data_IF_474412120008
#
_entry.id   IF_474412120008
#
_cell.length_a   1.000
_cell.length_b   1.000
_cell.length_c   1.000
_cell.angle_alpha   90.00
_cell.angle_beta   90.00
_cell.angle_gamma   90.00
#
_symmetry.space_group_name_H-M   'P 1'
#
loop_
_entity.id
_entity.type
_entity.pdbx_description
1 polymer ?
#
# COMPACT_ATOMS: atom_id res chain seq x y z
N UNK A 1 9.53 23.10 8.20
CA UNK A 1 8.32 22.93 7.46
C UNK A 1 8.07 21.66 7.61
N UNK A 2 7.26 20.78 8.25
CA UNK A 2 6.84 19.34 8.17
C UNK A 2 6.03 19.49 7.45
N UNK A 3 6.03 18.49 6.26
CA UNK A 3 5.70 18.57 5.03
C UNK A 3 4.70 17.00 5.29
N UNK A 4 3.66 16.71 5.03
CA UNK A 4 2.78 15.35 5.09
C UNK A 4 3.13 14.49 4.37
N UNK A 5 4.51 13.26 4.53
CA UNK A 5 5.33 13.04 4.04
C UNK A 5 4.57 11.41 4.35
N UNK A 6 4.47 10.63 3.47
CA UNK A 6 4.34 9.27 4.27
C UNK A 6 5.66 8.30 4.83
N UNK A 7 4.68 7.45 5.47
CA UNK A 7 5.49 7.22 6.49
C UNK A 7 5.14 5.63 6.89
N UNK A 8 6.17 5.19 7.60
CA UNK A 8 5.28 3.78 8.52
C UNK A 8 4.15 4.11 9.19
N UNK A 9 3.23 2.99 9.18
CA UNK A 9 2.02 3.32 9.80
C UNK A 9 0.87 4.30 8.79
N UNK A 10 1.56 4.73 7.81
CA UNK A 10 0.43 5.69 6.91
C UNK A 10 -0.95 4.89 6.55
N UNK A 11 -2.26 5.35 6.60
CA UNK A 11 -3.56 4.38 5.91
C UNK A 11 -3.16 4.24 4.36
N UNK A 12 -3.54 3.25 4.07
CA UNK A 12 -3.55 3.00 3.02
C UNK A 12 -5.48 1.90 2.43
N UNK A 13 -5.37 2.25 1.58
CA UNK A 13 -7.16 1.62 1.11
C UNK A 13 -7.10 1.06 -0.23
N UNK A 14 -7.76 0.29 -0.47
CA UNK A 14 -7.89 -0.48 -1.78
C UNK A 14 -9.08 -0.45 -2.43
N UNK A 15 -9.05 -0.57 -3.58
CA UNK A 15 -10.46 -0.31 -4.47
C UNK A 15 -11.05 -1.24 -4.38
N UNK A 16 -10.67 -2.45 -4.24
CA UNK A 16 -10.73 -4.04 -4.28
C UNK A 16 -11.04 -4.49 -2.89
N UNK A 17 -10.67 -3.97 -1.70
CA UNK A 17 -10.38 -4.15 -0.54
C UNK A 17 -11.44 -4.29 0.20
N UNK A 18 -12.15 -4.99 1.64
CA UNK A 18 -13.17 -4.65 2.23
C UNK A 18 -12.15 -3.66 3.43
N UNK A 19 -11.59 -3.62 4.21
CA UNK A 19 -10.77 -3.27 4.93
C UNK A 19 -9.20 -2.37 4.41
N UNK A 20 -9.00 -1.10 5.31
CA UNK A 20 -8.06 -0.04 5.19
C UNK A 20 -6.73 -1.28 5.67
N UNK A 21 -5.81 -0.72 5.62
CA UNK A 21 -4.54 -1.42 5.99
C UNK A 21 -3.49 -0.25 5.99
N UNK A 22 -2.45 -0.21 7.13
CA UNK A 22 -1.22 0.11 7.13
C UNK A 22 0.30 0.06 6.16
N UNK A 23 0.44 0.84 5.80
CA UNK A 23 2.20 1.00 5.19
C UNK A 23 3.29 0.56 6.31
N UNK A 24 4.11 -0.22 6.01
CA UNK A 24 5.19 -1.01 6.46
C UNK A 24 6.19 -0.59 6.29
N UNK A 25 7.12 0.34 6.07
CA UNK A 25 8.73 0.54 5.73
C UNK A 25 9.46 -0.57 6.54
N UNK A 26 10.24 -1.07 6.22
CA UNK A 26 10.80 -2.23 6.54
C UNK A 26 12.53 -1.34 6.18
N UNK A 27 13.64 -0.67 7.65
CA UNK A 27 14.47 -0.35 7.85
C UNK A 27 15.64 -1.20 8.60
N UNK A 28 16.91 -0.84 8.29
CA UNK A 28 17.78 -1.74 8.72
C UNK A 28 18.41 -1.35 9.86
N UNK A 29 17.83 -0.18 10.46
CA UNK A 29 18.44 0.15 12.07
C UNK A 29 17.01 1.21 12.56
N UNK A 30 17.27 0.97 13.90
CA UNK A 30 16.84 1.25 15.03
C UNK A 30 16.54 3.28 14.60
N UNK A 31 15.27 3.63 14.74
CA UNK A 31 14.70 4.90 14.15
C UNK A 31 14.59 5.52 15.71
N UNK A 32 16.10 6.17 15.92
CA UNK A 32 15.63 7.19 17.14
C UNK A 32 15.18 8.71 16.52
N UNK A 33 14.57 8.96 15.36
CA UNK A 33 13.81 9.83 15.05
C UNK A 33 12.53 10.07 14.45
N UNK A 34 11.49 9.27 15.03
CA UNK A 34 10.33 8.69 14.42
C UNK A 34 9.83 7.88 13.21
N UNK A 35 8.72 7.56 12.58
CA UNK A 35 8.48 6.77 11.96
C UNK A 35 9.14 6.85 10.68
N UNK A 36 10.26 5.57 9.76
CA UNK A 36 10.78 5.69 8.89
C UNK A 36 9.78 5.92 7.75
N UNK A 37 10.64 7.14 6.79
CA UNK A 37 9.74 7.64 5.50
C UNK A 37 9.71 6.46 4.64
N UNK A 38 8.69 6.58 3.72
CA UNK A 38 8.40 5.41 2.80
C UNK A 38 9.18 5.81 1.44
N UNK A 39 8.91 5.20 -0.02
CA UNK A 39 9.49 5.55 -0.93
C UNK A 39 8.93 4.82 -2.04
N UNK A 40 9.39 4.87 -3.56
CA UNK A 40 8.39 3.98 -4.37
C UNK A 40 8.98 2.78 -4.43
N UNK A 41 9.53 2.01 -3.70
CA UNK A 41 10.20 0.44 -3.41
C UNK A 41 9.31 -0.34 -2.53
N UNK A 42 8.58 0.45 -2.10
CA UNK A 42 7.86 0.04 -0.19
C UNK A 42 6.47 -0.75 -0.56
N UNK A 43 6.72 -1.14 -2.28
CA UNK A 43 5.53 -1.61 -2.57
C UNK A 43 5.21 -3.35 -2.28
N UNK A 44 6.42 -4.30 -1.40
CA UNK A 44 6.50 -5.30 -1.59
C UNK A 44 5.09 -6.14 -0.78
N UNK A 45 4.53 -6.70 -1.03
CA UNK A 45 3.23 -7.38 -1.14
C UNK A 45 3.61 -8.22 0.57
N UNK A 46 2.77 -8.07 1.37
CA UNK A 46 2.70 -8.51 2.69
C UNK A 46 3.70 -8.11 3.43
N UNK A 47 4.67 -7.33 3.03
CA UNK A 47 5.89 -6.98 3.96
C UNK A 47 5.92 -5.48 3.59
N UNK A 48 5.39 -4.62 2.85
CA UNK A 48 5.12 -3.23 2.95
C UNK A 48 3.55 -3.20 2.75
N UNK A 49 2.78 -3.69 2.19
CA UNK A 49 1.26 -3.72 1.85
C UNK A 49 0.83 -5.04 2.71
N UNK A 50 0.44 -5.18 3.54
CA UNK A 50 -0.44 -5.73 3.96
C UNK A 50 -1.34 -6.02 3.46
N UNK A 51 -2.27 -7.32 3.80
CA UNK A 51 -3.79 -7.12 3.24
C UNK A 51 -4.97 -6.41 3.81
N UNK A 52 -5.64 -6.18 2.67
CA UNK A 52 -6.79 -5.11 2.60
C UNK A 52 -8.50 -6.24 3.28
N UNK A 53 -8.20 -7.41 3.80
CA UNK A 53 -9.22 -8.17 4.22
C UNK A 53 -9.37 -8.62 3.68
N UNK A 54 -10.76 -8.52 2.82
CA UNK A 54 -11.57 -9.42 1.71
C UNK A 54 -11.07 -8.74 0.19
N UNK A 55 -10.77 -9.42 -0.82
CA UNK A 55 -10.70 -8.94 -1.72
C UNK A 55 -12.27 -9.24 -2.71
N UNK A 56 -12.81 -8.00 -3.31
CA UNK A 56 -13.93 -8.42 -4.05
C UNK A 56 -13.62 -8.28 -5.81
N UNK A 57 -12.17 -8.41 -6.77
CA UNK A 57 -11.83 -8.29 -7.57
C UNK A 57 -12.02 -9.93 -8.34
N UNK A 58 -12.94 -9.70 -9.41
CA UNK A 58 -13.03 -11.20 -10.00
C UNK A 58 -11.38 -11.37 -10.73
N UNK A 59 -10.79 -10.59 -11.08
CA UNK A 59 -8.85 -10.91 -11.54
C UNK A 59 -8.21 -11.87 -10.60
N UNK A 60 -8.89 -11.87 -9.30
CA UNK A 60 -8.27 -12.69 -8.15
C UNK A 60 -8.71 -14.02 -8.58
N UNK A 61 -7.92 -14.98 -8.79
CA UNK A 61 -8.32 -16.28 -8.97
C UNK A 61 -8.92 -16.75 -8.05
N UNK A 62 -9.26 -16.92 -6.58
CA UNK A 62 -9.75 -17.15 -5.80
C UNK A 62 -10.68 -16.89 -5.31
N UNK A 63 -11.09 -15.87 -5.62
CA UNK A 63 -12.69 -14.35 -5.66
C UNK A 63 -13.42 -15.29 -7.24
N UNK A 64 -12.48 -15.45 -8.05
CA UNK A 64 -13.03 -16.16 -9.29
C UNK A 64 -13.47 -17.46 -9.68
N UNK A 65 -12.81 -18.49 -8.79
CA UNK A 65 -13.47 -19.58 -8.28
C UNK A 65 -14.28 -19.63 -7.65
N UNK A 66 -14.15 -19.08 -6.85
CA UNK A 66 -15.26 -19.11 -5.23
C UNK A 66 -16.66 -18.04 -6.09
N UNK A 67 -16.65 -17.45 -7.01
CA UNK A 67 -17.68 -17.09 -7.73
C UNK A 67 -18.49 -17.95 -8.60
N UNK A 68 -17.43 -18.60 -9.56
CA UNK A 68 -18.12 -19.84 -10.38
C UNK A 68 -18.84 -21.11 -9.21
N UNK A 69 -18.14 -21.52 -8.55
CA UNK A 69 -18.82 -22.24 -7.16
C UNK A 69 -20.03 -21.79 -6.62
N UNK A 70 -20.27 -20.45 -6.32
CA UNK A 70 -21.87 -19.72 -6.48
C UNK A 70 -22.57 -19.28 -7.41
N UNK A 71 -22.51 -20.24 -8.73
CA UNK A 71 -23.25 -20.03 -9.47
C UNK A 71 -23.55 -18.21 -9.96
N UNK A 72 -21.98 -17.67 -10.19
CA UNK A 72 -21.80 -16.59 -10.59
C UNK A 72 -22.53 -15.35 -9.76
N UNK A 73 -22.62 -15.88 -7.93
CA UNK A 73 -22.63 -14.81 -6.98
C UNK A 73 -21.24 -14.12 -6.58
N UNK A 74 -20.59 -12.88 -6.85
CA UNK A 74 -19.46 -12.43 -6.54
C UNK A 74 -19.54 -12.63 -4.87
N UNK A 75 -18.52 -13.66 -4.82
CA UNK A 75 -17.92 -14.17 -3.46
C UNK A 75 -16.37 -13.77 -2.94
N UNK A 76 -16.62 -12.45 -2.11
CA UNK A 76 -15.53 -12.31 -1.44
C UNK A 76 -14.14 -13.07 -1.03
N UNK A 77 -12.87 -13.13 -1.27
CA UNK A 77 -11.98 -14.21 -0.56
C UNK A 77 -11.10 -13.46 -0.38
N UNK A 78 -10.22 -13.76 0.50
CA UNK A 78 -8.76 -13.48 1.63
C UNK A 78 -7.83 -12.60 0.61
N UNK A 79 -7.66 -11.09 0.81
CA UNK A 79 -6.82 -10.66 -0.04
C UNK A 79 -4.96 -11.04 0.23
N UNK A 80 -4.81 -11.46 -0.81
CA UNK A 80 -3.41 -11.65 -0.43
C UNK A 80 -2.84 -10.61 -1.99
N UNK A 81 -2.36 -9.31 -1.63
CA UNK A 81 -1.69 -8.28 -2.68
C UNK A 81 -0.67 -8.50 -3.42
N UNK A 82 -0.80 -8.26 -4.94
CA UNK A 82 0.20 -8.50 -5.93
C UNK A 82 0.47 -7.32 -6.61
N UNK A 83 0.92 -6.37 -6.02
CA UNK A 83 1.51 -4.79 -5.91
C UNK A 83 2.73 -4.64 -7.00
N UNK A 84 2.14 -3.51 -7.21
CA UNK A 84 3.65 -3.02 -7.96
C UNK A 84 4.35 -1.86 -7.40
N UNK A 85 5.53 -1.14 -8.15
CA UNK A 85 6.15 -0.05 -7.54
C UNK A 85 5.19 0.90 -7.51
N UNK A 86 5.32 1.84 -6.39
CA UNK A 86 4.37 3.29 -6.49
C UNK A 86 4.61 4.50 -7.24
N UNK A 87 3.54 4.80 -8.05
CA UNK A 87 4.05 5.86 -9.09
C UNK A 87 3.12 7.17 -8.67
N UNK A 88 3.22 8.42 -8.91
CA UNK A 88 4.88 8.82 -9.73
C UNK A 88 5.87 8.53 -8.39
N UNK A 89 5.59 8.76 -7.48
CA UNK A 89 6.41 9.43 -6.35
C UNK A 89 7.14 11.06 -6.20
N UNK A 90 7.54 11.23 -4.90
CA UNK A 90 8.46 13.02 -5.02
C UNK A 90 9.52 12.75 -5.91
N UNK A 91 9.66 13.79 -6.71
CA UNK A 91 10.74 13.92 -7.31
C UNK A 91 11.80 14.48 -6.87
N UNK A 92 11.44 15.65 -5.48
CA UNK A 92 12.23 16.80 -5.59
C UNK A 92 13.01 16.18 -3.79
N UNK A 93 12.13 14.85 -3.35
CA UNK A 93 12.72 14.37 -2.46
C UNK A 93 13.32 12.55 -2.16
N UNK A 94 14.47 12.74 -1.86
CA UNK A 94 15.06 10.78 -2.09
C UNK A 94 15.25 10.33 -0.66
N UNK A 95 14.61 8.79 -0.48
CA UNK A 95 14.37 8.57 0.63
C UNK A 95 15.09 6.89 0.43
N UNK A 96 16.35 7.15 0.90
CA UNK A 96 17.19 5.31 0.77
C UNK A 96 17.30 5.24 -0.79
N UNK A 97 17.91 6.51 -1.58
CA UNK A 97 18.45 6.57 -2.83
C UNK A 97 16.98 6.24 -3.74
N UNK A 98 15.66 6.03 -3.54
CA UNK A 98 14.28 6.33 -4.27
C UNK A 98 13.18 7.53 -3.75
N UNK A 99 12.43 7.88 -5.18
CA UNK A 99 11.52 9.03 -4.53
C UNK A 99 10.69 9.01 -3.31
N UNK A 100 10.27 9.49 -2.51
CA UNK A 100 9.89 9.57 -1.56
C UNK A 100 8.26 9.56 -1.79
N UNK A 101 7.21 9.03 -0.90
CA UNK A 101 5.87 9.10 -1.55
C UNK A 101 5.48 9.86 -0.11
N UNK A 102 4.20 10.43 -1.63
CA UNK A 102 3.38 11.49 -1.04
C UNK A 102 1.76 11.06 -0.88
N UNK A 103 0.98 11.33 -0.85
CA UNK A 103 -0.41 11.38 -0.74
C UNK A 103 -1.17 10.96 -2.21
N UNK A 104 -0.66 12.35 -3.06
CA UNK A 104 -0.75 11.80 -4.73
C UNK A 104 0.03 10.64 -5.05
N UNK A 105 1.09 9.95 -4.40
CA UNK A 105 1.45 8.18 -4.59
C UNK A 105 0.29 7.40 -4.83
N UNK A 106 0.57 6.42 -5.46
CA UNK A 106 -0.56 5.10 -6.07
C UNK A 106 0.35 3.98 -5.97
N UNK A 107 -0.09 2.60 -5.90
CA UNK A 107 0.28 0.84 -6.19
C UNK A 107 -0.99 0.58 -6.95
N UNK A 108 -0.28 0.08 -8.06
CA UNK A 108 -1.32 -0.92 -8.56
C UNK A 108 -1.29 -2.56 -8.15
N UNK A 109 -2.34 -3.25 -7.81
CA UNK A 109 -2.37 -4.16 -7.73
C UNK A 109 -3.13 -5.61 -8.98
N UNK A 110 -2.26 -6.50 -9.31
CA UNK A 110 -2.32 -7.49 -10.00
C UNK A 110 -3.96 -7.94 -10.51
N UNK A 111 -4.70 -7.82 -9.42
CA UNK A 111 -6.16 -8.15 -8.97
C UNK A 111 -6.50 -6.81 -9.54
N UNK A 112 -6.29 -5.78 -10.16
CA UNK A 112 -7.35 -4.64 -10.60
C UNK A 112 -7.22 -3.70 -9.65
N UNK A 113 -6.75 -3.79 -8.22
CA UNK A 113 -7.20 -2.48 -7.26
C UNK A 113 -5.89 -1.90 -7.83
N UNK A 114 -6.27 -0.40 -6.78
CA UNK A 114 -5.49 0.51 -6.54
C UNK A 114 -5.48 0.49 -5.54
N UNK A 115 -4.19 1.30 -5.05
CA UNK A 115 -4.12 1.61 -3.49
C UNK A 115 -3.19 2.64 -3.22
N UNK A 116 -4.27 3.82 -2.44
CA UNK A 116 -4.25 4.74 -2.45
C UNK A 116 -3.86 5.15 -0.59
N UNK A 117 -2.88 6.41 -0.69
CA UNK A 117 -2.94 6.60 0.95
C UNK A 117 -3.68 7.44 1.20
N UNK A 118 -4.05 7.42 2.34
CA UNK A 118 -5.89 7.86 2.90
C UNK A 118 -5.06 9.05 4.33
N UNK A 119 -3.93 8.82 5.15
CA UNK A 119 -3.34 9.25 6.32
C UNK A 119 -1.99 9.25 6.52
N UNK A 120 -1.45 10.17 6.73
CA UNK A 120 -0.06 10.36 7.02
C UNK A 120 0.12 10.74 8.45
N UNK A 121 -0.94 10.33 9.41
CA UNK A 121 -0.65 10.62 10.67
C UNK A 121 1.20 10.85 11.33
N UNK A 122 2.10 11.06 10.57
CA UNK A 122 3.09 11.71 11.67
C UNK A 122 4.10 12.51 11.00
N UNK A 123 4.46 13.04 11.25
CA UNK A 123 5.40 14.56 10.69
C UNK A 123 6.65 13.95 10.86
N UNK A 124 7.40 13.13 9.86
CA UNK A 124 8.34 12.63 9.46
C UNK A 124 9.42 13.91 9.08
N UNK A 125 10.39 14.22 9.96
CA UNK A 125 11.02 15.20 10.33
C UNK A 125 12.70 14.71 9.10
N UNK A 126 12.38 14.84 7.88
CA UNK A 126 13.41 14.93 6.90
C UNK A 126 14.50 15.87 7.18
N UNK A 127 15.48 15.41 8.17
CA UNK A 127 16.53 16.35 8.65
C UNK A 127 17.51 16.46 7.55
#
# INVERSE_FOLDING_TARGET
MAGKWVNAGSLLTCTQGAAPSTLTVVVPTTTAQGPPAANIMDCAPMTNIPTFGMCMSPANPTVAAATAAALGVLTPMPCVPVTTPWTPGVTTVLVRNALALDAASKCMCAYGGQISITTTDVSVDVG
#
